data_IF_229771327054
#
_entry.id   IF_229771327054
#
_cell.length_a   1.000
_cell.length_b   1.000
_cell.length_c   1.000
_cell.angle_alpha   90.00
_cell.angle_beta   90.00
_cell.angle_gamma   90.00
#
_symmetry.space_group_name_H-M   'P 1'
#
loop_
_entity.id
_entity.type
_entity.pdbx_description
1 polymer ?
#
# COMPACT_ATOMS: atom_id res chain seq x y z
N UNK A 1 -18.89 -6.02 17.49
CA UNK A 1 -17.45 -6.97 18.13
C UNK A 1 -16.34 -5.31 18.07
N UNK A 2 -16.38 -4.71 18.93
CA UNK A 2 -15.37 -3.70 19.40
C UNK A 2 -14.08 -3.83 19.93
N UNK A 3 -12.83 -4.67 19.17
CA UNK A 3 -11.73 -4.56 19.28
C UNK A 3 -11.28 -4.43 20.88
N UNK A 4 -9.85 -4.67 21.00
CA UNK A 4 -8.90 -4.53 22.05
C UNK A 4 -9.30 -2.98 23.00
N UNK A 5 -9.68 -2.40 22.01
CA UNK A 5 -9.98 -0.38 22.43
C UNK A 5 -10.99 -0.38 23.37
N UNK A 6 -12.44 -1.22 23.22
CA UNK A 6 -13.41 -1.53 23.86
C UNK A 6 -12.88 -2.39 24.76
N UNK A 7 -12.99 -3.11 24.88
CA UNK A 7 -12.38 -3.95 26.14
C UNK A 7 -11.30 -3.61 26.93
N UNK A 8 -10.52 -2.12 26.66
CA UNK A 8 -9.45 -1.46 27.56
C UNK A 8 -10.63 -0.86 28.27
N UNK A 9 -11.79 -0.21 27.03
CA UNK A 9 -12.42 1.02 28.13
C UNK A 9 -13.12 0.47 28.80
N UNK A 10 -13.56 -1.13 28.78
CA UNK A 10 -14.88 -1.70 29.64
C UNK A 10 -14.01 -1.85 30.77
N UNK A 11 -12.30 -2.19 31.07
CA UNK A 11 -11.56 -2.36 31.83
C UNK A 11 -11.25 -1.70 32.84
N UNK A 12 -11.22 -0.15 32.34
CA UNK A 12 -11.29 0.82 33.10
C UNK A 12 -12.30 2.18 32.89
N UNK A 13 -13.41 1.89 33.74
CA UNK A 13 -14.25 2.73 33.49
C UNK A 13 -14.36 4.24 34.10
N UNK A 14 -13.46 4.38 34.82
CA UNK A 14 -13.05 5.65 35.17
C UNK A 14 -12.05 6.08 34.81
N UNK A 15 -11.44 5.89 33.98
CA UNK A 15 -10.17 6.64 33.07
C UNK A 15 -11.24 7.36 31.58
N UNK A 16 -10.53 8.58 31.79
CA UNK A 16 -10.39 9.24 30.45
C UNK A 16 -9.57 8.67 29.10
N UNK A 17 -10.06 8.13 28.18
CA UNK A 17 -9.70 8.17 26.95
C UNK A 17 -9.32 9.04 25.94
N UNK A 18 -8.38 9.86 25.14
CA UNK A 18 -8.32 10.06 23.93
C UNK A 18 -7.57 9.27 22.90
N UNK A 19 -7.97 9.46 22.26
CA UNK A 19 -7.12 8.78 21.06
C UNK A 19 -6.66 10.18 19.56
N UNK A 20 -5.24 9.66 19.44
CA UNK A 20 -4.64 10.55 18.21
C UNK A 20 -4.71 10.11 17.35
N UNK A 21 -5.21 10.16 15.99
CA UNK A 21 -5.26 9.08 14.79
C UNK A 21 -5.48 9.92 13.32
N UNK A 22 -4.42 9.58 12.58
CA UNK A 22 -4.29 10.42 11.19
C UNK A 22 -5.64 9.18 10.69
N UNK A 23 -5.90 8.47 10.91
CA UNK A 23 -6.43 7.23 10.03
C UNK A 23 -7.79 6.80 10.69
N UNK A 24 -9.15 7.95 11.29
CA UNK A 24 -9.58 7.71 11.67
C UNK A 24 -10.75 5.98 11.19
N UNK A 25 -11.47 5.23 11.59
CA UNK A 25 -11.76 4.35 10.97
C UNK A 25 -13.74 4.50 11.49
N UNK A 26 -14.48 4.73 10.33
CA UNK A 26 -15.81 4.26 10.26
C UNK A 26 -16.40 3.42 9.48
N UNK A 27 -16.81 2.35 10.30
CA UNK A 27 -17.31 1.17 9.77
C UNK A 27 -18.03 0.43 10.98
N UNK A 28 -19.08 -0.28 9.96
CA UNK A 28 -19.86 -0.61 10.91
C UNK A 28 -19.88 -1.39 11.96
N UNK A 29 -18.87 -2.16 12.49
CA UNK A 29 -18.46 -3.17 13.15
C UNK A 29 -16.95 -2.84 13.79
N UNK A 30 -16.62 -1.36 13.60
CA UNK A 30 -15.05 -0.59 14.17
C UNK A 30 -15.23 1.11 13.63
N UNK A 31 -15.98 1.46 14.90
CA UNK A 31 -15.57 2.95 14.84
C UNK A 31 -15.35 3.64 16.00
N UNK A 32 -14.39 4.66 15.28
CA UNK A 32 -13.70 5.21 16.32
C UNK A 32 -14.27 6.74 17.50
N UNK A 33 -15.64 7.11 16.75
CA UNK A 33 -16.13 7.98 17.24
C UNK A 33 -16.79 6.77 18.94
N UNK A 34 -17.32 5.31 18.14
CA UNK A 34 -18.00 4.97 19.02
C UNK A 34 -17.48 4.34 20.61
N UNK A 35 -15.63 4.43 19.85
CA UNK A 35 -15.15 4.06 21.30
C UNK A 35 -15.00 5.22 22.09
N UNK A 36 -14.16 6.55 21.17
CA UNK A 36 -13.68 7.43 21.78
C UNK A 36 -14.80 8.79 22.17
N UNK A 37 -15.83 8.76 21.27
CA UNK A 37 -16.82 9.96 21.37
C UNK A 37 -16.04 10.85 20.34
N UNK A 38 -17.10 12.04 19.96
CA UNK A 38 -16.98 12.96 18.89
C UNK A 38 -15.64 13.26 19.29
N UNK A 39 -15.31 14.12 17.80
CA UNK A 39 -13.63 14.68 17.49
C UNK A 39 -13.74 15.84 18.35
N UNK A 40 -12.47 16.13 19.14
CA UNK A 40 -12.35 17.45 19.98
C UNK A 40 -11.93 18.34 19.00
N UNK A 41 -10.79 18.12 18.15
CA UNK A 41 -9.76 18.67 17.20
C UNK A 41 -10.01 17.61 15.47
N UNK A 42 -9.76 18.39 14.59
CA UNK A 42 -9.90 17.42 13.23
C UNK A 42 -8.77 18.98 12.70
N UNK A 43 -7.61 18.11 12.52
CA UNK A 43 -6.27 18.76 11.60
C UNK A 43 -6.24 17.83 10.38
N UNK A 44 -7.13 18.32 9.13
CA UNK A 44 -6.88 17.50 8.07
C UNK A 44 -5.47 18.10 6.87
N UNK A 45 -5.57 17.48 5.74
CA UNK A 45 -4.60 17.73 4.60
C UNK A 45 -4.91 18.95 4.20
N UNK A 46 -6.06 19.64 4.23
CA UNK A 46 -6.25 21.02 3.43
C UNK A 46 -6.04 22.01 4.32
N UNK A 47 -6.22 21.68 5.56
CA UNK A 47 -5.61 22.96 6.71
C UNK A 47 -4.07 23.23 6.64
N UNK A 48 -3.68 21.48 6.87
CA UNK A 48 -1.87 21.81 7.18
C UNK A 48 -0.99 22.39 5.70
N UNK A 49 -2.00 22.49 4.24
CA UNK A 49 -1.24 22.81 3.41
C UNK A 49 -2.03 24.38 3.52
N UNK A 50 -3.15 24.81 3.53
CA UNK A 50 -3.04 26.16 4.13
C UNK A 50 -2.30 27.10 5.00
N UNK A 51 -1.95 26.46 5.71
CA UNK A 51 -0.65 27.06 7.17
C UNK A 51 0.28 26.66 6.68
N UNK A 52 0.16 26.25 5.46
CA UNK A 52 2.19 25.83 5.10
C UNK A 52 2.66 24.66 5.67
N UNK A 53 1.67 23.41 6.31
CA UNK A 53 2.59 22.34 7.35
C UNK A 53 3.04 21.77 6.43
N UNK A 54 2.30 21.25 5.19
CA UNK A 54 2.53 20.29 4.07
C UNK A 54 2.34 20.91 2.62
N UNK A 55 2.74 20.29 1.71
CA UNK A 55 2.34 20.82 -0.01
C UNK A 55 1.86 19.96 -0.28
N UNK A 56 0.68 20.46 -1.47
CA UNK A 56 -0.44 20.31 -1.87
C UNK A 56 -0.06 18.96 -2.71
N UNK A 57 -0.90 17.82 -2.63
CA UNK A 57 -0.96 16.61 -3.69
C UNK A 57 -1.65 17.08 -4.64
N UNK A 58 -0.82 16.17 -5.92
CA UNK A 58 -1.10 16.41 -7.06
C UNK A 58 -1.47 14.68 -7.44
N UNK A 59 -2.88 14.51 -7.72
CA UNK A 59 -3.59 13.03 -7.71
C UNK A 59 -3.48 12.79 -9.47
N UNK A 60 -2.11 11.85 -9.99
CA UNK A 60 -2.54 11.45 -11.23
C UNK A 60 -3.01 10.18 -11.48
N UNK A 61 -4.07 9.64 -12.15
CA UNK A 61 -4.39 8.16 -11.92
C UNK A 61 -3.72 7.49 -13.58
N UNK A 62 -2.75 6.73 -13.28
CA UNK A 62 -2.49 6.16 -14.93
C UNK A 62 -2.57 4.61 -14.59
N UNK A 63 -3.73 4.40 -15.48
CA UNK A 63 -3.91 2.94 -15.78
C UNK A 63 -2.98 2.38 -16.90
N UNK A 64 -1.74 1.19 -16.38
CA UNK A 64 -1.10 0.38 -17.21
C UNK A 64 -2.05 -0.03 -18.22
N UNK A 65 -1.73 0.12 -19.14
CA UNK A 65 -2.76 -0.38 -21.01
C UNK A 65 -1.70 -2.08 -20.65
N UNK A 66 -2.13 -2.89 -19.75
CA UNK A 66 -2.01 -4.28 -20.19
C UNK A 66 -2.64 -4.62 -21.18
N UNK A 67 -1.60 -5.54 -22.17
CA UNK A 67 -2.78 -6.44 -23.37
C UNK A 67 -3.16 -7.94 -22.15
N UNK A 68 -4.11 -7.33 -21.50
CA UNK A 68 -4.94 -8.28 -21.28
C UNK A 68 -6.23 -8.26 -22.06
N UNK A 69 -6.56 -9.20 -22.65
CA UNK A 69 -7.82 -8.70 -23.07
C UNK A 69 -8.81 -7.78 -22.72
N UNK A 70 -10.05 -6.92 -23.38
CA UNK A 70 -10.17 -5.75 -22.91
C UNK A 70 -11.09 -6.04 -22.20
N UNK A 71 -11.59 -7.40 -21.87
CA UNK A 71 -12.29 -8.07 -21.13
C UNK A 71 -12.23 -8.56 -20.16
N UNK A 72 -11.04 -8.27 -19.17
CA UNK A 72 -10.31 -8.82 -17.96
C UNK A 72 -10.05 -7.39 -17.13
N UNK A 73 -9.73 -6.48 -17.73
CA UNK A 73 -9.54 -5.14 -16.96
C UNK A 73 -10.51 -4.47 -15.83
N UNK A 74 -11.72 -4.48 -15.83
CA UNK A 74 -13.30 -4.34 -15.38
C UNK A 74 -13.06 -5.48 -13.87
N UNK A 75 -12.66 -6.80 -14.07
CA UNK A 75 -12.82 -7.71 -13.37
C UNK A 75 -11.78 -7.92 -12.42
N UNK A 76 -10.81 -6.90 -12.62
CA UNK A 76 -9.32 -6.73 -11.64
C UNK A 76 -9.91 -5.44 -10.23
N UNK A 77 -10.54 -4.81 -10.88
CA UNK A 77 -11.02 -3.51 -10.15
C UNK A 77 -12.33 -4.12 -8.93
N UNK A 78 -12.99 -4.61 -9.67
CA UNK A 78 -13.90 -5.03 -9.24
C UNK A 78 -13.94 -6.22 -7.92
N UNK A 79 -12.66 -7.01 -8.29
CA UNK A 79 -12.19 -7.98 -7.60
C UNK A 79 -11.69 -7.52 -6.05
N UNK A 80 -10.79 -6.41 -6.67
CA UNK A 80 -10.09 -5.50 -5.26
C UNK A 80 -11.07 -5.01 -4.72
N UNK A 81 -11.74 -4.38 -5.27
CA UNK A 81 -13.09 -3.72 -4.21
C UNK A 81 -13.80 -4.68 -3.37
N UNK A 82 -13.90 -5.86 -3.91
CA UNK A 82 -14.71 -7.12 -3.46
C UNK A 82 -13.84 -7.84 -1.95
N UNK A 83 -12.35 -7.52 -2.25
CA UNK A 83 -11.29 -8.21 -1.16
C UNK A 83 -10.76 -7.17 -0.17
N UNK A 84 -11.09 -5.89 -0.31
CA UNK A 84 -11.23 -5.06 0.91
C UNK A 84 -12.51 -4.63 1.64
N UNK A 85 -13.61 -5.53 1.32
CA UNK A 85 -14.33 -5.14 1.98
C UNK A 85 -14.50 -6.66 3.00
N UNK A 86 -14.04 -5.56 3.93
CA UNK A 86 -13.00 -7.05 5.69
C UNK A 86 -14.32 -7.11 6.21
N UNK A 87 -15.71 -7.10 6.25
CA UNK A 87 -17.11 -7.33 6.94
C UNK A 87 -17.88 -8.80 7.05
N UNK A 88 -16.08 -9.50 6.78
CA UNK A 88 -16.79 -11.00 7.20
C UNK A 88 -16.37 -11.94 7.93
N UNK A 89 -17.20 -12.92 8.93
CA UNK A 89 -16.76 -13.68 10.05
C UNK A 89 -17.15 -14.90 9.94
N UNK A 90 -17.40 -15.27 8.36
CA UNK A 90 -17.41 -17.15 8.63
C UNK A 90 -15.79 -17.54 7.75
N UNK A 91 -15.36 -18.19 8.48
CA UNK A 91 -14.13 -19.32 7.98
C UNK A 91 -14.16 -19.10 6.48
N UNK A 92 -15.46 -20.16 5.80
CA UNK A 92 -15.89 -20.18 3.97
C UNK A 92 -15.28 -19.00 3.66
N UNK A 93 -15.76 -18.11 4.12
CA UNK A 93 -15.37 -16.13 3.05
C UNK A 93 -13.86 -15.90 3.27
N UNK A 94 -13.45 -16.14 4.45
CA UNK A 94 -11.87 -15.91 4.47
C UNK A 94 -10.81 -16.76 3.55
N UNK A 95 -11.09 -18.25 3.91
CA UNK A 95 -11.01 -19.03 2.49
C UNK A 95 -11.06 -18.66 1.00
N UNK A 96 -11.92 -18.24 0.84
CA UNK A 96 -12.37 -17.70 -0.31
C UNK A 96 -11.99 -16.16 -0.92
N UNK A 97 -11.69 -15.10 0.31
CA UNK A 97 -11.02 -14.05 0.11
C UNK A 97 -9.40 -14.17 -0.12
N UNK A 98 -8.44 -15.18 0.76
CA UNK A 98 -7.50 -15.72 0.85
C UNK A 98 -7.07 -16.01 -1.09
N UNK A 99 -8.18 -17.07 -1.35
CA UNK A 99 -8.17 -17.37 -2.61
C UNK A 99 -8.03 -16.69 -3.64
N UNK A 100 -9.08 -15.53 -3.93
CA UNK A 100 -9.29 -14.32 -4.92
C UNK A 100 -7.59 -13.54 -4.65
N UNK A 101 -7.71 -13.18 -3.45
CA UNK A 101 -6.35 -12.58 -3.35
C UNK A 101 -4.61 -13.09 -4.19
N UNK A 102 -4.69 -14.73 -3.91
CA UNK A 102 -3.72 -15.20 -4.53
C UNK A 102 -3.77 -15.37 -6.02
N UNK A 103 -5.17 -15.10 -6.47
CA UNK A 103 -5.28 -15.06 -7.96
C UNK A 103 -5.21 -13.60 -8.60
N UNK A 104 -5.02 -12.34 -7.81
CA UNK A 104 -5.35 -11.28 -7.89
C UNK A 104 -3.52 -10.81 -7.83
N UNK A 105 -2.88 -11.44 -7.22
CA UNK A 105 -1.68 -11.34 -6.58
C UNK A 105 -0.86 -11.48 -7.72
N UNK A 106 -0.99 -13.31 -8.39
CA UNK A 106 -0.49 -13.97 -9.47
C UNK A 106 -0.76 -13.06 -10.68
N UNK A 107 -1.65 -12.29 -11.09
CA UNK A 107 -1.92 -11.49 -12.53
C UNK A 107 -1.06 -9.99 -12.01
N UNK A 108 -1.46 -9.44 -10.72
CA UNK A 108 -0.54 -8.09 -10.90
C UNK A 108 0.75 -8.32 -10.63
N UNK A 109 1.24 -9.72 -10.10
CA UNK A 109 2.75 -10.06 -10.10
C UNK A 109 3.17 -10.59 -11.75
N UNK A 110 2.62 -10.65 -12.94
CA UNK A 110 2.57 -11.53 -13.82
C UNK A 110 4.20 -10.56 -14.53
N UNK A 111 4.92 -11.32 -15.12
CA UNK A 111 6.79 -10.87 -15.24
C UNK A 111 6.26 -10.00 -16.30
N UNK A 112 5.64 -10.12 -17.63
CA UNK A 112 5.23 -9.20 -18.46
C UNK A 112 4.81 -8.02 -18.21
N UNK A 113 3.53 -7.81 -16.86
CA UNK A 113 3.15 -6.57 -16.56
C UNK A 113 4.08 -6.14 -15.87
N UNK A 114 4.85 -6.82 -15.08
CA UNK A 114 5.78 -6.05 -14.06
C UNK A 114 6.73 -5.12 -14.73
N UNK A 115 7.14 -6.09 -16.19
CA UNK A 115 7.98 -5.09 -17.08
C UNK A 115 7.95 -4.15 -17.51
N UNK A 116 6.48 -4.25 -17.90
CA UNK A 116 5.59 -2.59 -19.04
C UNK A 116 5.49 -1.97 -17.84
N UNK A 117 4.76 -2.46 -16.93
CA UNK A 117 5.05 -1.02 -15.25
C UNK A 117 6.16 -0.29 -15.37
N UNK A 118 7.09 -1.15 -15.28
CA UNK A 118 8.59 -0.82 -14.65
C UNK A 118 9.24 -0.11 -15.97
N UNK A 119 8.89 -0.23 -17.37
CA UNK A 119 9.40 0.55 -18.39
C UNK A 119 8.83 1.90 -18.48
N UNK A 120 7.43 1.88 -18.08
CA UNK A 120 6.42 3.11 -18.03
C UNK A 120 6.64 4.37 -16.75
N UNK A 121 7.14 3.69 -16.06
CA UNK A 121 7.28 4.15 -14.62
C UNK A 121 8.51 5.26 -14.62
N UNK A 122 10.09 4.33 -15.32
CA UNK A 122 11.18 5.09 -15.25
C UNK A 122 11.08 6.03 -16.56
N UNK A 123 10.37 5.71 -17.20
CA UNK A 123 10.09 7.23 -18.51
C UNK A 123 9.35 8.23 -17.45
N UNK A 124 8.28 7.96 -16.89
CA UNK A 124 7.23 9.00 -16.43
C UNK A 124 8.58 9.60 -15.39
N UNK A 125 9.31 8.97 -14.46
CA UNK A 125 9.67 9.26 -13.45
C UNK A 125 11.22 10.13 -14.15
N UNK A 126 11.66 10.13 -14.90
CA UNK A 126 12.59 10.80 -15.91
C UNK A 126 12.29 11.77 -16.58
N UNK A 127 11.41 11.98 -17.05
CA UNK A 127 10.46 13.13 -17.54
C UNK A 127 10.06 14.19 -16.72
N UNK A 128 9.98 13.88 -15.48
CA UNK A 128 9.68 14.39 -14.17
C UNK A 128 10.85 14.80 -13.53
N UNK A 129 11.58 14.11 -13.62
CA UNK A 129 12.92 14.74 -12.70
C UNK A 129 14.01 15.64 -13.51
N UNK A 130 13.73 15.86 -15.41
CA UNK A 130 13.78 16.48 -15.57
C UNK A 130 13.48 18.16 -15.48
N UNK A 131 12.27 17.95 -14.47
CA UNK A 131 11.67 19.98 -14.53
C UNK A 131 12.19 20.10 -13.00
N UNK A 132 11.99 18.99 -12.06
CA UNK A 132 11.94 19.07 -10.15
C UNK A 132 12.20 17.75 -10.33
N UNK A 133 13.67 18.43 -9.67
CA UNK A 133 14.24 16.91 -9.23
C UNK A 133 14.04 16.43 -7.59
N UNK A 134 13.35 15.25 -7.38
CA UNK A 134 13.12 14.68 -6.63
C UNK A 134 13.06 13.01 -6.08
N UNK A 135 12.41 12.29 -5.22
CA UNK A 135 12.49 10.80 -4.82
C UNK A 135 11.30 10.84 -5.40
N UNK A 136 11.10 9.10 -5.69
CA UNK A 136 9.95 8.39 -5.77
C UNK A 136 9.71 7.12 -4.59
N UNK A 137 8.63 7.00 -4.19
CA UNK A 137 8.29 6.08 -3.80
C UNK A 137 7.32 5.17 -4.24
N UNK A 138 7.59 3.87 -4.54
CA UNK A 138 6.95 2.88 -5.24
C UNK A 138 6.50 1.76 -4.26
N UNK A 139 4.82 1.75 -4.09
CA UNK A 139 4.16 0.82 -2.62
C UNK A 139 3.51 -0.39 -4.04
N UNK A 140 4.27 -1.46 -3.45
CA UNK A 140 3.79 -2.99 -4.17
C UNK A 140 2.05 -3.68 -3.63
N UNK A 141 1.91 -4.22 -3.85
CA UNK A 141 0.37 -4.94 -2.88
C UNK A 141 1.37 -6.18 -1.96
N UNK A 142 2.34 -7.07 -2.21
CA UNK A 142 2.92 -7.69 -1.69
C UNK A 142 4.77 -7.30 -1.79
N UNK A 143 4.91 -8.42 -0.86
CA UNK A 143 7.10 -7.86 -0.68
C UNK A 143 7.25 -9.20 -2.28
N UNK A 144 6.83 -10.12 -2.19
CA UNK A 144 7.23 -10.74 -3.66
C UNK A 144 7.01 -9.91 -4.48
N UNK A 145 6.12 -9.28 -4.87
CA UNK A 145 6.12 -8.56 -6.25
C UNK A 145 7.12 -7.03 -5.97
N UNK A 146 7.10 -6.95 -4.65
CA UNK A 146 8.27 -5.68 -4.39
C UNK A 146 9.48 -6.31 -4.93
N UNK A 147 9.78 -7.61 -4.83
CA UNK A 147 11.18 -7.81 -5.00
C UNK A 147 11.10 -7.91 -6.77
N UNK A 148 9.88 -8.63 -7.23
CA UNK A 148 10.14 -8.84 -8.57
C UNK A 148 10.41 -7.58 -9.67
N UNK A 149 9.71 -6.33 -9.15
CA UNK A 149 9.56 -4.94 -9.62
C UNK A 149 11.17 -4.69 -9.52
N UNK A 150 11.89 -4.66 -8.16
CA UNK A 150 13.36 -4.24 -7.72
C UNK A 150 14.08 -4.89 -9.27
N UNK A 151 13.92 -6.39 -9.04
CA UNK A 151 14.61 -7.64 -9.84
C UNK A 151 14.59 -6.79 -11.10
N UNK A 152 13.18 -6.00 -11.54
CA UNK A 152 13.16 -5.36 -13.20
C UNK A 152 13.49 -4.33 -13.32
N UNK A 153 13.56 -3.54 -12.38
CA UNK A 153 13.88 -1.93 -12.43
C UNK A 153 15.62 -1.93 -12.49
N UNK A 154 15.99 -3.04 -11.95
CA UNK A 154 17.79 -3.36 -11.54
C UNK A 154 18.25 -3.77 -12.88
N UNK A 155 17.48 -4.68 -13.92
CA UNK A 155 17.75 -4.89 -15.22
C UNK A 155 17.68 -4.31 -16.10
N UNK A 156 16.40 -2.55 -16.24
CA UNK A 156 16.28 -1.81 -17.00
C UNK A 156 17.06 -0.62 -16.75
N UNK A 157 18.10 -0.58 -15.52
CA UNK A 157 18.70 0.75 -14.49
C UNK A 157 19.65 -0.33 -13.93
N UNK A 158 20.93 -0.36 -14.54
CA UNK A 158 21.40 -1.59 -13.55
C UNK A 158 22.42 0.00 -12.61
N UNK A 159 22.54 1.30 -13.43
CA UNK A 159 23.27 2.10 -12.56
C UNK A 159 22.68 2.44 -11.20
N UNK A 160 21.62 2.26 -11.23
CA UNK A 160 21.13 2.54 -9.88
C UNK A 160 20.99 1.72 -8.67
N UNK A 161 21.40 0.74 -8.81
CA UNK A 161 22.09 -0.08 -8.10
C UNK A 161 23.17 -0.21 -7.89
N UNK A 162 23.57 -0.87 -6.15
CA UNK A 162 24.68 -1.00 -5.70
C UNK A 162 24.34 -2.24 -4.72
N UNK A 163 25.31 -3.08 -4.94
CA UNK A 163 25.08 -4.69 -3.75
C UNK A 163 25.78 -4.00 -2.28
N UNK A 164 26.51 -2.72 -2.22
CA UNK A 164 26.63 -2.23 -0.90
C UNK A 164 25.69 -1.52 -0.49
N UNK A 165 24.73 -1.65 0.59
CA UNK A 165 23.56 -1.21 1.27
C UNK A 165 23.68 0.47 1.44
N UNK A 166 24.66 0.38 1.62
CA UNK A 166 24.72 2.16 2.30
C UNK A 166 25.16 2.91 0.79
N UNK A 167 25.30 2.06 -0.70
CA UNK A 167 25.28 3.28 -1.74
C UNK A 167 24.43 2.66 -2.90
N UNK A 168 24.09 3.35 -4.06
CA UNK A 168 22.90 2.97 -5.27
C UNK A 168 21.94 4.61 -4.49
N UNK A 169 21.28 4.02 -5.75
CA UNK A 169 20.10 5.55 -5.56
C UNK A 169 18.73 4.34 -5.30
N UNK A 170 18.64 3.07 -5.51
CA UNK A 170 17.15 2.20 -5.67
C UNK A 170 17.27 1.27 -3.95
N UNK A 171 16.37 1.12 -3.12
CA UNK A 171 16.46 0.60 -2.16
C UNK A 171 15.05 -0.44 -1.99
N UNK A 172 15.07 -1.45 -1.29
CA UNK A 172 13.34 -1.95 -0.97
C UNK A 172 13.48 -1.69 0.83
N UNK A 173 12.36 -1.32 1.03
CA UNK A 173 12.32 -1.41 2.14
C UNK A 173 11.06 -2.43 2.55
N UNK A 174 11.09 -3.31 3.48
CA UNK A 174 10.03 -4.56 3.78
C UNK A 174 10.43 -4.58 5.13
N UNK A 175 9.54 -5.27 5.98
CA UNK A 175 9.65 -5.72 7.22
C UNK A 175 10.43 -7.13 6.32
N UNK A 176 11.29 -7.71 7.89
CA UNK A 176 11.97 -8.89 7.94
C UNK A 176 11.10 -9.70 8.76
N UNK A 177 11.37 -10.91 8.77
CA UNK A 177 10.60 -12.55 8.80
C UNK A 177 12.01 -13.57 9.08
N UNK A 178 11.99 -14.51 10.15
CA UNK A 178 12.74 -15.38 10.72
C UNK A 178 12.63 -16.37 9.54
N UNK A 179 11.35 -16.42 8.80
CA UNK A 179 11.10 -17.77 7.61
C UNK A 179 10.35 -16.73 6.48
N UNK A 180 11.46 -15.92 6.47
CA UNK A 180 11.30 -15.29 4.82
C UNK A 180 12.23 -16.37 3.58
N UNK A 181 11.94 -16.20 2.86
CA UNK A 181 12.58 -16.80 1.81
C UNK A 181 14.16 -16.41 1.53
N UNK A 182 14.56 -16.81 0.77
CA UNK A 182 16.16 -17.18 0.51
C UNK A 182 16.16 -15.09 -0.29
N UNK A 183 15.36 -15.88 -1.62
CA UNK A 183 14.47 -14.10 -2.08
C UNK A 183 14.88 -12.76 -1.18
N UNK A 184 14.86 -13.23 -0.23
CA UNK A 184 14.20 -11.79 0.62
C UNK A 184 15.19 -11.11 1.51
N UNK A 185 16.31 -12.91 1.89
CA UNK A 185 17.03 -12.00 2.79
C UNK A 185 17.94 -10.83 2.49
N UNK A 186 18.41 -10.53 0.93
CA UNK A 186 19.96 -9.40 0.36
C UNK A 186 18.92 -7.83 0.80
N UNK A 187 17.42 -8.08 0.95
CA UNK A 187 16.79 -6.48 1.40
C UNK A 187 16.17 -6.72 2.52
N UNK A 188 16.91 -7.20 3.98
CA UNK A 188 16.41 -6.82 4.87
C UNK A 188 17.24 -5.97 5.72
#
# INVERSE_FOLDING_TARGET
>A
KYGLAKSMRDALPNATFVAFTGTPISKDDRDTQSVFGNYVSIYDIQQAVEDGATVPIYYESRLAKISLKENEVPIIDEKVEEIFDDSVDDDREKERAKSRWAQLEAVVGAEPRIKQITEDLIKHFETRTQTQPGKAMIVCMSREICVKFYEALRKLKPELHDDDLSKGQMKIVMSASASDVEEFQPHH
#
